data_IF_158843792509
#
_entry.id   IF_158843792509
#
_cell.length_a   1.000
_cell.length_b   1.000
_cell.length_c   1.000
_cell.angle_alpha   90.00
_cell.angle_beta   90.00
_cell.angle_gamma   90.00
#
_symmetry.space_group_name_H-M   'P 1'
#
loop_
_entity.id
_entity.type
_entity.pdbx_description
1 polymer ?
#
# COMPACT_ATOMS: atom_id res chain seq x y z
N UNK A 1 11.96 7.23 17.87
CA UNK A 1 10.88 7.66 16.47
C UNK A 1 9.87 6.52 16.51
N UNK A 2 8.76 6.58 16.43
CA UNK A 2 7.67 6.67 16.09
C UNK A 2 7.61 5.72 15.02
N UNK A 3 7.09 4.49 15.42
CA UNK A 3 7.42 3.38 14.45
C UNK A 3 5.10 3.51 13.57
N UNK A 4 5.56 4.05 12.33
CA UNK A 4 4.56 4.39 12.00
C UNK A 4 4.40 3.33 11.68
N UNK A 5 2.75 2.35 11.75
CA UNK A 5 2.59 0.77 11.37
C UNK A 5 2.08 0.94 9.95
N UNK A 6 1.06 2.35 9.38
CA UNK A 6 0.97 2.72 8.03
C UNK A 6 1.79 3.63 7.45
N UNK A 7 2.22 3.52 5.94
CA UNK A 7 2.81 4.31 4.97
C UNK A 7 2.30 4.61 3.71
N UNK A 8 2.46 5.34 3.29
CA UNK A 8 1.64 6.23 1.89
C UNK A 8 2.69 5.73 0.75
N UNK A 9 2.30 5.16 -0.06
CA UNK A 9 2.93 4.57 -1.35
C UNK A 9 2.28 4.72 -2.71
N UNK A 10 2.48 6.00 -3.53
CA UNK A 10 2.32 6.06 -4.57
C UNK A 10 2.55 4.62 -5.63
N UNK A 11 1.31 4.53 -6.40
CA UNK A 11 1.15 3.30 -7.28
C UNK A 11 0.55 3.15 -8.79
N UNK A 12 0.71 2.35 -9.72
CA UNK A 12 0.18 2.79 -10.88
C UNK A 12 -0.99 1.34 -11.14
N UNK A 13 -2.22 1.94 -11.50
CA UNK A 13 -3.12 0.53 -11.89
C UNK A 13 -3.44 1.19 -12.53
N UNK A 14 -4.06 0.55 -13.82
CA UNK A 14 -3.32 0.41 -15.71
C UNK A 14 -2.89 1.38 -15.65
N UNK A 15 -3.48 2.73 -16.43
CA UNK A 15 -3.03 3.77 -16.78
C UNK A 15 -3.14 4.83 -15.76
N UNK A 16 -3.59 4.78 -14.73
CA UNK A 16 -3.63 5.57 -13.54
C UNK A 16 -2.84 5.75 -12.63
N UNK A 17 -2.04 6.67 -11.94
CA UNK A 17 -1.23 6.76 -10.69
C UNK A 17 -2.47 7.32 -9.84
N UNK A 18 -2.02 5.97 -8.55
CA UNK A 18 -3.14 6.81 -7.44
C UNK A 18 -1.84 6.28 -5.94
N UNK A 19 -2.69 7.14 -4.52
CA UNK A 19 -1.69 7.54 -3.63
C UNK A 19 -2.81 6.14 -2.83
N UNK A 20 -2.19 5.01 -1.90
CA UNK A 20 -2.94 3.83 -1.37
C UNK A 20 -2.09 3.88 0.06
N UNK A 21 -2.21 2.97 0.65
CA UNK A 21 -1.81 2.61 2.44
C UNK A 21 -1.09 1.36 2.04
N UNK A 22 0.21 1.53 2.55
CA UNK A 22 1.06 0.34 2.85
C UNK A 22 1.27 0.28 4.02
N UNK A 23 1.69 -1.25 4.25
CA UNK A 23 1.84 -2.20 5.18
C UNK A 23 2.92 -2.93 5.28
N UNK A 24 3.44 -3.53 6.50
CA UNK A 24 4.28 -4.39 6.60
C UNK A 24 3.66 -5.73 7.00
N UNK A 25 3.12 -6.94 6.34
CA UNK A 25 2.93 -8.05 6.98
C UNK A 25 4.03 -9.13 6.71
N UNK A 26 4.24 -9.75 7.78
CA UNK A 26 5.58 -10.45 8.11
C UNK A 26 6.55 -10.50 7.36
N UNK A 27 7.39 -8.75 7.06
CA UNK A 27 8.33 -8.31 6.43
C UNK A 27 8.04 -8.30 5.18
N UNK A 28 7.02 -8.55 4.72
CA UNK A 28 6.45 -8.15 3.00
C UNK A 28 5.90 -7.28 3.10
N UNK A 29 5.84 -5.93 2.07
CA UNK A 29 5.12 -4.56 1.70
C UNK A 29 4.05 -5.05 0.98
N UNK A 30 3.29 -4.75 1.47
CA UNK A 30 1.56 -4.84 0.72
C UNK A 30 0.75 -3.34 0.70
N UNK A 31 0.44 -3.36 -0.53
CA UNK A 31 -0.77 -2.25 -0.38
C UNK A 31 -1.93 -2.97 0.00
N UNK A 32 -2.66 -1.67 1.18
CA UNK A 32 -4.08 -1.80 1.78
C UNK A 32 -5.10 -1.72 0.52
N UNK A 33 -5.93 -2.69 -0.24
CA UNK A 33 -6.96 -2.05 -1.04
C UNK A 33 -8.28 -1.91 -0.14
N UNK A 34 -8.48 -2.32 0.71
CA UNK A 34 -9.85 -2.24 1.75
C UNK A 34 -9.49 -2.30 3.19
N UNK A 35 -9.59 -2.06 4.00
CA UNK A 35 -9.60 -1.92 5.27
C UNK A 35 -10.88 -2.46 5.86
N UNK A 36 -10.99 -3.78 6.89
CA UNK A 36 -11.73 -4.11 7.41
C UNK A 36 -11.91 -3.29 8.83
N UNK A 37 -13.31 -2.73 8.64
CA UNK A 37 -13.65 -2.37 10.08
C UNK A 37 -14.57 -3.14 10.90
N UNK A 38 -13.67 -4.04 11.78
CA UNK A 38 -14.83 -4.35 12.78
C UNK A 38 -14.48 -3.66 14.36
N UNK A 39 -16.05 -3.59 15.42
CA UNK A 39 -16.22 -2.87 16.22
C UNK A 39 -14.72 -2.07 16.85
N UNK A 40 -13.80 -2.82 17.63
CA UNK A 40 -12.77 -2.53 18.40
C UNK A 40 -11.37 -2.15 17.46
N UNK A 41 -11.07 -2.56 16.25
CA UNK A 41 -9.17 -2.07 15.77
C UNK A 41 -9.85 -2.21 13.98
N UNK A 42 -9.14 -1.01 13.41
CA UNK A 42 -9.09 -1.49 12.01
C UNK A 42 -7.73 -1.98 11.80
N UNK A 43 -8.02 -2.83 10.95
CA UNK A 43 -6.74 -4.26 10.37
C UNK A 43 -7.17 -3.77 8.83
N UNK A 44 -5.87 -4.45 7.64
CA UNK A 44 -5.96 -4.60 6.63
C UNK A 44 -6.70 -5.94 6.01
N UNK A 45 -7.79 -5.39 5.26
CA UNK A 45 -8.64 -6.51 5.33
C UNK A 45 -8.28 -7.22 4.03
N UNK A 46 -8.11 -6.13 2.47
CA UNK A 46 -7.55 -6.96 0.99
C UNK A 46 -6.50 -6.22 0.91
N UNK A 47 -5.50 -7.36 0.90
CA UNK A 47 -3.98 -6.11 0.60
C UNK A 47 -3.54 -7.48 -0.94
N UNK A 48 -2.40 -6.11 -1.37
CA UNK A 48 -1.60 -6.75 -2.70
C UNK A 48 -0.10 -6.70 -2.37
N UNK A 49 0.72 -7.87 -2.40
CA UNK A 49 1.66 -8.15 -1.98
C UNK A 49 2.55 -7.26 -3.12
N UNK A 50 3.63 -6.44 -3.02
CA UNK A 50 4.69 -5.67 -3.64
C UNK A 50 5.37 -6.22 -3.77
N UNK A 51 6.56 -6.18 -4.63
CA UNK A 51 8.35 -6.59 -4.58
C UNK A 51 8.83 -5.30 -4.02
N UNK A 52 9.34 -5.68 -3.14
CA UNK A 52 10.20 -4.79 -2.08
C UNK A 52 11.51 -4.46 -3.39
N UNK A 53 11.92 -5.15 -4.42
CA UNK A 53 12.98 -4.74 -5.18
C UNK A 53 12.36 -3.17 -6.02
N UNK A 54 11.50 -3.36 -6.02
CA UNK A 54 10.68 -2.17 -7.08
C UNK A 54 10.41 -0.89 -6.02
N UNK A 55 9.95 -1.09 -4.57
CA UNK A 55 9.92 -0.11 -3.83
C UNK A 55 10.57 0.88 -3.22
N UNK A 56 10.66 2.18 -3.60
CA UNK A 56 11.49 3.27 -3.25
C UNK A 56 11.09 4.63 -2.08
N UNK A 57 12.05 4.59 -1.14
CA UNK A 57 12.00 5.41 -0.32
C UNK A 57 11.69 7.15 -0.97
N UNK A 58 10.75 7.98 -0.50
CA UNK A 58 10.86 9.23 -1.42
C UNK A 58 10.28 10.07 -0.67
N UNK A 59 11.29 10.27 0.34
CA UNK A 59 11.76 11.31 1.48
C UNK A 59 11.77 12.87 1.28
N UNK A 60 10.30 13.56 1.73
CA UNK A 60 10.54 14.75 1.30
C UNK A 60 9.41 15.30 -0.23
N UNK A 61 9.27 14.19 -0.73
CA UNK A 61 8.39 14.42 -1.66
C UNK A 61 6.83 14.01 -1.32
N UNK A 62 5.82 15.24 -1.73
CA UNK A 62 4.72 15.39 -1.07
C UNK A 62 4.20 14.23 0.52
N UNK A 63 2.80 14.46 -0.12
CA UNK A 63 2.56 13.32 1.00
C UNK A 63 2.65 11.58 0.84
N UNK A 64 3.39 11.37 0.67
CA UNK A 64 3.94 9.82 0.31
C UNK A 64 5.39 9.08 0.48
N UNK A 65 5.03 8.19 1.02
CA UNK A 65 6.57 7.93 1.98
C UNK A 65 7.16 7.20 1.10
N UNK A 66 6.16 6.06 -0.10
CA UNK A 66 7.03 5.61 -0.98
C UNK A 66 6.77 5.64 -2.35
N UNK A 67 7.60 4.93 -3.68
CA UNK A 67 6.91 4.82 -4.77
C UNK A 67 7.30 3.31 -4.82
N UNK A 68 6.02 2.92 -6.07
CA UNK A 68 6.26 1.86 -6.31
C UNK A 68 5.74 1.76 -8.07
N UNK A 69 6.85 1.25 -8.87
CA UNK A 69 7.02 1.60 -9.96
C UNK A 69 6.30 0.63 -11.38
N UNK A 70 6.09 -0.36 -10.84
CA UNK A 70 5.60 -1.23 -11.89
C UNK A 70 4.17 -1.53 -11.45
N UNK A 71 3.29 -1.29 -12.57
CA UNK A 71 1.87 -1.58 -12.36
C UNK A 71 1.51 -2.58 -11.50
N UNK A 72 0.18 -2.22 -11.07
CA UNK A 72 -0.45 -3.22 -10.05
C UNK A 72 -1.94 -3.52 -10.57
N UNK A 73 -2.22 -4.92 -10.23
CA UNK A 73 -3.35 -5.53 -10.61
C UNK A 73 -4.43 -4.88 -9.61
N UNK A 74 -5.80 -4.19 -9.70
CA UNK A 74 -6.37 -4.50 -8.64
C UNK A 74 -7.20 -5.84 -8.71
N UNK A 75 -7.36 -6.00 -7.21
CA UNK A 75 -7.92 -7.29 -6.71
C UNK A 75 -9.13 -7.72 -8.15
N UNK A 76 -9.67 -8.84 -8.22
CA UNK A 76 -10.93 -8.87 -9.33
C UNK A 76 -11.74 -9.01 -8.03
N UNK A 77 -13.10 -8.27 -8.59
CA UNK A 77 -14.24 -7.62 -7.68
C UNK A 77 -14.57 -9.26 -7.52
N UNK A 78 -14.26 -9.76 -7.08
CA UNK A 78 -15.16 -11.36 -6.77
C UNK A 78 -17.23 -10.84 -6.41
N UNK A 79 -17.70 -10.38 -7.63
CA UNK A 79 -19.01 -9.83 -7.35
C UNK A 79 -19.68 -11.46 -7.73
#
# INVERSE_FOLDING_TARGET
>A
MERKDVWTVMIRIGDEIRLADLVYLDGVPHVVWEWHEQAANEHPGVTIPLDPRHLQETPGFADQDFVYGPPIQAPDSAS
#
